data_IF_709598065602
#
_entry.id   IF_709598065602
#
_cell.length_a   1.000
_cell.length_b   1.000
_cell.length_c   1.000
_cell.angle_alpha   90.00
_cell.angle_beta   90.00
_cell.angle_gamma   90.00
#
_symmetry.space_group_name_H-M   'P 1'
#
loop_
_entity.id
_entity.type
_entity.pdbx_description
1 polymer ?
#
# COMPACT_ATOMS: atom_id res chain seq x y z
N UNK A 1 -5.53 -10.61 -31.78
CA UNK A 1 -5.72 -10.21 -30.51
C UNK A 1 -4.91 -8.96 -30.29
N UNK A 2 -5.56 -8.42 -28.82
CA UNK A 2 -4.84 -8.00 -28.30
C UNK A 2 -5.28 -7.27 -26.43
N UNK A 3 -4.00 -6.57 -26.28
CA UNK A 3 -4.67 -6.09 -24.54
C UNK A 3 -4.19 -5.06 -24.03
N UNK A 4 -4.90 -4.45 -23.36
CA UNK A 4 -4.78 -3.10 -22.87
C UNK A 4 -4.37 -2.89 -21.36
N UNK A 5 -3.40 -2.32 -20.98
CA UNK A 5 -2.88 -1.87 -19.77
C UNK A 5 -2.58 -0.39 -19.27
N UNK A 6 -2.39 -0.28 -18.26
CA UNK A 6 -2.35 1.05 -17.06
C UNK A 6 -1.00 1.13 -16.59
N UNK A 7 -0.43 1.87 -15.71
CA UNK A 7 0.54 1.89 -14.94
C UNK A 7 0.48 3.06 -14.39
N UNK A 8 -0.67 3.37 -13.33
CA UNK A 8 -0.73 4.69 -12.64
C UNK A 8 0.41 5.13 -11.62
N UNK A 9 0.68 6.12 -11.51
CA UNK A 9 1.37 6.75 -10.53
C UNK A 9 1.41 6.39 -8.83
N UNK A 10 1.74 6.05 -7.83
CA UNK A 10 1.83 5.95 -6.64
C UNK A 10 1.23 7.72 -5.79
N UNK A 11 0.58 7.63 -4.83
CA UNK A 11 0.95 8.98 -3.86
C UNK A 11 2.16 9.45 -3.46
N UNK A 12 2.77 8.52 -2.50
CA UNK A 12 4.18 8.47 -2.03
C UNK A 12 5.16 7.31 -2.96
N UNK A 13 6.38 7.83 -3.19
CA UNK A 13 7.55 7.37 -3.36
C UNK A 13 8.92 6.64 -2.53
N UNK A 14 9.40 5.53 -2.35
CA UNK A 14 10.63 5.05 -1.63
C UNK A 14 11.58 5.31 -2.64
N UNK A 15 12.54 5.66 -1.69
CA UNK A 15 13.94 6.12 -2.26
C UNK A 15 14.56 4.87 -3.11
N UNK A 16 14.11 3.75 -3.35
CA UNK A 16 14.73 2.75 -4.18
C UNK A 16 13.85 2.23 -5.24
N UNK A 17 12.85 3.20 -5.19
CA UNK A 17 11.80 3.18 -6.21
C UNK A 17 12.14 3.21 -7.56
N UNK A 18 11.66 2.34 -8.69
CA UNK A 18 12.14 2.55 -10.28
C UNK A 18 11.99 3.89 -10.53
N UNK A 19 12.43 4.64 -11.43
CA UNK A 19 12.02 6.10 -11.64
C UNK A 19 10.79 6.05 -12.81
N UNK A 20 9.69 6.81 -12.48
CA UNK A 20 8.71 7.08 -13.75
C UNK A 20 9.33 8.81 -14.29
N UNK A 21 9.13 7.94 -15.31
CA UNK A 21 9.48 9.09 -16.20
C UNK A 21 7.88 10.04 -16.72
N UNK A 22 8.48 11.53 -16.28
CA UNK A 22 7.67 12.50 -16.98
C UNK A 22 7.97 13.21 -17.70
N UNK A 23 7.40 14.47 -18.06
CA UNK A 23 7.72 15.56 -19.15
C UNK A 23 7.90 16.67 -18.55
N UNK A 24 9.17 16.95 -17.49
CA UNK A 24 9.05 17.46 -16.68
C UNK A 24 9.85 19.22 -17.28
N UNK A 25 9.97 19.13 -18.27
CA UNK A 25 10.45 20.42 -18.99
C UNK A 25 9.25 20.98 -19.92
N UNK A 26 8.10 20.15 -20.01
CA UNK A 26 6.78 20.69 -20.90
C UNK A 26 6.10 21.41 -19.72
N UNK A 27 5.50 22.86 -20.51
CA UNK A 27 4.89 23.45 -19.92
C UNK A 27 3.29 23.34 -19.48
N UNK A 28 3.06 22.19 -20.72
CA UNK A 28 1.70 21.41 -21.02
C UNK A 28 1.23 20.79 -19.71
N UNK A 29 1.00 20.44 -19.04
CA UNK A 29 0.40 19.74 -17.46
C UNK A 29 1.53 19.82 -16.54
N UNK A 30 1.79 21.27 -16.26
CA UNK A 30 3.02 21.61 -15.30
C UNK A 30 4.31 20.68 -15.16
N UNK A 31 4.45 19.89 -16.44
CA UNK A 31 5.64 19.03 -16.27
C UNK A 31 5.27 17.08 -15.75
N UNK A 32 4.02 17.72 -15.73
CA UNK A 32 3.14 15.79 -15.60
C UNK A 32 2.62 14.79 -16.14
N UNK A 33 3.15 15.28 -17.47
CA UNK A 33 2.47 14.58 -18.76
C UNK A 33 3.33 12.65 -18.93
N UNK A 34 3.32 12.01 -19.60
CA UNK A 34 3.93 11.32 -20.24
C UNK A 34 4.21 11.08 -21.60
N UNK A 35 4.12 11.94 -22.48
CA UNK A 35 4.33 11.89 -23.69
C UNK A 35 5.78 11.16 -24.54
N UNK A 36 6.72 11.79 -23.78
CA UNK A 36 8.54 11.07 -23.43
C UNK A 36 8.14 8.78 -23.73
N UNK A 37 7.05 9.07 -22.20
CA UNK A 37 6.98 8.00 -22.22
C UNK A 37 6.34 6.66 -23.19
N UNK A 38 5.13 7.57 -23.67
CA UNK A 38 4.46 6.89 -24.51
C UNK A 38 5.60 7.03 -26.08
N UNK A 39 6.27 8.25 -26.64
CA UNK A 39 6.94 8.03 -27.37
C UNK A 39 7.79 6.65 -27.29
N UNK A 40 8.98 6.55 -26.27
CA UNK A 40 9.72 4.92 -25.99
C UNK A 40 8.74 3.81 -26.12
N UNK A 41 7.57 3.86 -25.50
CA UNK A 41 6.85 2.56 -25.89
C UNK A 41 6.51 2.09 -27.78
N UNK A 42 6.46 3.53 -28.15
CA UNK A 42 5.90 3.12 -29.71
C UNK A 42 7.46 3.09 -30.38
N UNK A 43 8.43 3.57 -30.32
CA UNK A 43 9.68 3.90 -30.99
C UNK A 43 10.45 2.69 -30.73
N UNK A 44 11.34 2.56 -29.49
CA UNK A 44 12.37 2.05 -28.89
C UNK A 44 12.03 0.37 -28.45
N UNK A 45 10.65 0.21 -27.36
CA UNK A 45 10.54 -0.69 -26.64
C UNK A 45 9.60 -1.59 -27.98
N UNK A 46 8.76 -0.74 -29.07
CA UNK A 46 8.02 -1.53 -29.67
C UNK A 46 9.10 -2.34 -30.89
N UNK A 47 10.41 -1.60 -31.01
CA UNK A 47 11.28 -1.85 -32.30
C UNK A 47 11.69 -3.60 -31.86
N UNK A 48 12.39 -3.51 -30.48
CA UNK A 48 12.73 -4.39 -29.71
C UNK A 48 12.11 -5.62 -29.20
N UNK A 49 10.87 -5.30 -29.56
CA UNK A 49 9.88 -6.53 -29.18
C UNK A 49 9.30 -7.13 -29.95
N UNK A 50 9.02 -6.27 -31.53
CA UNK A 50 8.52 -7.50 -32.27
C UNK A 50 9.34 -8.31 -32.81
N UNK A 51 8.23 -9.40 -32.93
CA UNK A 51 8.46 -11.18 -33.52
C UNK A 51 8.84 -11.42 -31.93
N UNK A 52 8.71 -11.00 -31.11
CA UNK A 52 9.03 -11.86 -29.74
C UNK A 52 7.69 -12.75 -29.30
N UNK A 53 8.27 -14.34 -28.55
CA UNK A 53 7.06 -14.65 -28.58
C UNK A 53 6.60 -14.28 -27.08
N UNK A 54 4.91 -13.72 -27.10
CA UNK A 54 4.01 -13.80 -26.17
C UNK A 54 4.31 -14.04 -25.11
N UNK A 55 4.45 -15.65 -25.18
CA UNK A 55 4.28 -16.73 -23.62
C UNK A 55 5.46 -16.40 -22.85
N UNK A 56 6.47 -15.88 -23.54
CA UNK A 56 7.76 -15.93 -23.07
C UNK A 56 8.26 -14.69 -22.05
N UNK A 57 7.39 -14.30 -20.70
CA UNK A 57 7.59 -13.18 -20.12
C UNK A 57 8.58 -12.57 -19.72
N UNK A 58 9.70 -13.56 -19.30
CA UNK A 58 10.78 -13.45 -18.59
C UNK A 58 11.80 -12.66 -19.63
N UNK A 59 11.45 -13.38 -21.04
CA UNK A 59 12.41 -12.67 -22.27
C UNK A 59 12.08 -11.39 -22.30
N UNK A 60 10.40 -11.16 -22.63
CA UNK A 60 10.04 -9.82 -22.63
C UNK A 60 10.77 -8.86 -22.13
N UNK A 61 10.80 -8.98 -20.24
CA UNK A 61 11.49 -8.21 -19.71
C UNK A 61 12.76 -7.77 -19.73
N UNK A 62 13.44 -9.22 -19.39
CA UNK A 62 14.75 -8.75 -19.66
C UNK A 62 15.14 -8.41 -20.69
N UNK A 63 14.76 -8.12 -22.19
CA UNK A 63 14.97 -7.27 -23.69
C UNK A 63 14.13 -5.72 -22.98
N UNK A 64 13.71 -5.36 -22.36
CA UNK A 64 13.02 -3.88 -21.91
C UNK A 64 13.94 -3.52 -20.69
N UNK A 65 14.65 -4.68 -19.73
CA UNK A 65 15.42 -4.21 -18.58
C UNK A 65 16.67 -3.97 -19.43
N UNK A 66 17.26 -4.76 -20.27
CA UNK A 66 18.76 -4.56 -20.52
C UNK A 66 18.46 -3.35 -21.53
N UNK A 67 17.34 -2.96 -22.38
CA UNK A 67 17.29 -1.85 -23.01
C UNK A 67 17.31 -0.61 -22.68
N UNK A 68 16.64 -0.49 -21.29
CA UNK A 68 16.97 0.36 -20.55
C UNK A 68 18.49 0.70 -20.16
N UNK A 69 19.12 -0.58 -18.99
CA UNK A 69 20.51 -0.76 -18.84
C UNK A 69 20.93 0.32 -17.44
N UNK A 70 20.28 0.64 -16.88
CA UNK A 70 20.26 1.44 -15.54
C UNK A 70 19.34 0.72 -14.25
N UNK A 71 19.83 0.98 -13.02
CA UNK A 71 19.46 0.20 -12.21
C UNK A 71 17.97 0.79 -11.63
N UNK A 72 17.75 2.01 -11.76
CA UNK A 72 16.89 2.85 -11.82
C UNK A 72 15.49 2.66 -12.42
N UNK A 73 15.92 2.59 -14.23
CA UNK A 73 15.04 2.24 -15.41
C UNK A 73 14.87 3.74 -15.73
N UNK A 74 16.22 4.86 -15.61
CA UNK A 74 15.86 5.95 -16.11
C UNK A 74 15.85 6.44 -17.02
N UNK A 75 16.05 5.40 -18.33
CA UNK A 75 15.96 5.63 -19.85
C UNK A 75 14.91 5.63 -20.02
N UNK A 76 13.93 4.36 -19.68
CA UNK A 76 13.07 4.09 -20.44
C UNK A 76 11.72 4.55 -19.66
N UNK A 77 11.98 4.73 -18.15
CA UNK A 77 10.94 4.78 -17.00
C UNK A 77 10.58 3.57 -16.65
N UNK A 78 9.96 3.58 -15.49
CA UNK A 78 9.08 2.26 -15.20
C UNK A 78 7.95 1.93 -15.85
N UNK A 79 7.32 2.99 -15.45
CA UNK A 79 5.84 3.46 -15.98
C UNK A 79 5.80 3.26 -17.61
N UNK A 80 6.99 2.81 -18.30
CA UNK A 80 6.70 2.80 -19.68
C UNK A 80 6.96 0.82 -19.58
N UNK A 81 7.78 0.62 -18.66
CA UNK A 81 8.18 -0.90 -18.96
C UNK A 81 7.29 -1.76 -18.83
N UNK A 82 6.39 -1.15 -17.13
CA UNK A 82 5.67 -2.02 -16.94
C UNK A 82 4.68 -2.22 -17.12
N UNK A 83 4.02 -0.82 -17.88
CA UNK A 83 2.70 -0.87 -19.12
C UNK A 83 3.25 -1.89 -20.07
N UNK A 84 4.07 -2.38 -20.57
CA UNK A 84 4.09 -2.90 -21.92
C UNK A 84 4.53 -4.31 -21.21
N UNK A 85 4.90 -4.85 -19.97
CA UNK A 85 4.96 -5.85 -19.19
C UNK A 85 3.77 -6.86 -18.94
N UNK A 86 2.98 -5.38 -17.90
CA UNK A 86 1.28 -5.97 -18.03
C UNK A 86 0.94 -6.02 -18.87
N UNK A 87 1.08 -5.66 -20.52
CA UNK A 87 -0.16 -5.50 -21.50
C UNK A 87 0.17 -7.01 -22.06
N UNK A 88 1.51 -7.44 -22.33
CA UNK A 88 2.33 -8.55 -22.50
C UNK A 88 1.36 -9.36 -22.06
N UNK A 89 1.70 -9.54 -20.61
CA UNK A 89 1.19 -11.05 -19.87
C UNK A 89 -0.16 -10.87 -20.37
N UNK A 90 -1.16 -10.30 -20.03
CA UNK A 90 -2.86 -9.83 -20.43
C UNK A 90 -2.89 -10.55 -21.88
N UNK A 91 -2.23 -10.44 -22.70
CA UNK A 91 -2.45 -11.06 -24.05
C UNK A 91 -1.61 -11.96 -23.80
N UNK A 92 -0.61 -12.69 -23.62
CA UNK A 92 -0.12 -14.00 -23.32
C UNK A 92 -1.61 -14.99 -22.43
N UNK A 93 -2.22 -14.49 -21.64
CA UNK A 93 -3.35 -15.18 -21.07
C UNK A 93 -4.74 -15.42 -21.72
N UNK A 94 -4.95 -14.28 -22.10
CA UNK A 94 -5.97 -14.15 -23.28
C UNK A 94 -5.68 -15.46 -24.43
N UNK A 95 -4.71 -15.44 -24.83
CA UNK A 95 -4.37 -16.36 -25.90
C UNK A 95 -4.51 -17.48 -25.50
N UNK A 96 -3.98 -18.24 -24.22
CA UNK A 96 -4.12 -19.25 -23.40
C UNK A 96 -5.61 -19.49 -22.86
N UNK A 97 -7.01 -18.66 -23.44
CA UNK A 97 -7.92 -18.84 -22.84
C UNK A 97 -8.00 -18.61 -21.26
N UNK A 98 -7.06 -18.35 -20.73
CA UNK A 98 -7.27 -18.70 -19.33
C UNK A 98 -7.31 -17.09 -18.37
N UNK A 99 -7.77 -16.86 -17.23
CA UNK A 99 -7.46 -15.75 -16.51
C UNK A 99 -6.04 -15.66 -16.26
N UNK A 100 -6.04 -14.20 -16.13
CA UNK A 100 -4.48 -13.63 -15.64
C UNK A 100 -4.12 -14.07 -14.29
N UNK A 101 -5.03 -14.25 -13.52
CA UNK A 101 -4.31 -14.67 -12.18
C UNK A 101 -3.66 -15.91 -12.09
N UNK A 102 -4.48 -17.15 -13.67
CA UNK A 102 -3.91 -18.72 -13.16
C UNK A 102 -2.50 -18.71 -13.87
N UNK A 103 -2.15 -17.49 -14.45
CA UNK A 103 -0.77 -17.62 -15.22
C UNK A 103 0.29 -17.14 -14.22
N UNK A 104 0.18 -17.34 -12.89
CA UNK A 104 1.08 -16.75 -12.12
C UNK A 104 0.99 -17.92 -10.98
N UNK A 105 0.02 -18.95 -11.06
CA UNK A 105 0.00 -20.04 -10.16
C UNK A 105 1.01 -21.26 -10.40
N UNK A 106 1.38 -21.31 -9.35
CA UNK A 106 2.53 -22.45 -9.18
C UNK A 106 1.80 -23.71 -8.81
N UNK A 107 1.13 -23.35 -7.69
CA UNK A 107 0.28 -24.60 -7.40
C UNK A 107 -1.60 -24.59 -7.38
N UNK A 108 -2.19 -25.47 -7.86
CA UNK A 108 -3.80 -25.57 -8.14
C UNK A 108 -4.50 -24.86 -7.07
N UNK A 109 -4.41 -24.99 -6.15
CA UNK A 109 -5.35 -23.97 -5.13
C UNK A 109 -4.44 -22.61 -4.67
N UNK A 110 -5.33 -21.60 -4.93
CA UNK A 110 -4.87 -20.41 -3.97
C UNK A 110 -5.93 -19.84 -3.48
N UNK A 111 -5.69 -18.86 -2.81
CA UNK A 111 -6.98 -17.91 -2.03
C UNK A 111 -6.62 -16.67 -1.56
N UNK A 112 -7.44 -16.12 -2.18
CA UNK A 112 -7.88 -14.62 -2.05
C UNK A 112 -6.97 -13.62 -0.70
N UNK A 113 -6.19 -13.25 -0.52
CA UNK A 113 -6.16 -12.20 0.82
C UNK A 113 -7.20 -11.82 0.86
N UNK A 114 -7.42 -11.37 2.35
CA UNK A 114 -8.34 -11.07 3.35
C UNK A 114 -8.00 -9.40 2.78
N UNK A 115 -8.94 -8.53 2.43
CA UNK A 115 -9.07 -7.06 2.22
C UNK A 115 -8.28 -6.04 3.43
N UNK A 116 -7.11 -5.62 3.41
CA UNK A 116 -7.01 -4.61 4.52
C UNK A 116 -7.36 -3.01 3.92
N UNK A 117 -8.88 -2.12 4.41
CA UNK A 117 -9.14 -1.45 3.91
C UNK A 117 -9.17 -0.27 4.61
N UNK A 118 -8.33 1.03 4.01
CA UNK A 118 -8.18 1.85 4.70
C UNK A 118 -9.40 2.64 5.16
N UNK A 119 -9.82 3.20 6.51
CA UNK A 119 -10.93 3.75 6.25
C UNK A 119 -10.92 4.85 7.44
N UNK A 120 -9.70 4.99 7.83
CA UNK A 120 -9.43 6.52 8.25
C UNK A 120 -7.87 7.36 7.92
N UNK A 121 -7.75 8.15 6.99
CA UNK A 121 -6.56 8.61 6.35
C UNK A 121 -5.74 9.98 7.63
N UNK A 122 -4.68 9.60 7.57
CA UNK A 122 -3.67 10.90 8.43
C UNK A 122 -2.23 10.86 7.14
N UNK A 123 -1.26 11.11 8.27
CA UNK A 123 -0.25 11.64 7.43
C UNK A 123 0.24 12.85 5.99
N UNK A 124 0.32 12.35 5.08
CA UNK A 124 0.25 13.04 4.16
C UNK A 124 -0.93 12.72 3.07
N UNK A 125 -2.20 11.54 3.39
CA UNK A 125 -2.85 11.51 2.73
C UNK A 125 -4.38 12.33 3.13
N UNK A 126 -3.90 13.10 4.34
CA UNK A 126 -4.91 13.84 4.81
C UNK A 126 -4.77 15.16 5.54
N UNK A 127 -5.52 16.47 5.12
CA UNK A 127 -4.74 17.37 5.98
C UNK A 127 -5.53 17.81 6.76
N UNK A 128 -5.11 16.85 8.45
CA UNK A 128 -5.67 16.72 9.45
C UNK A 128 -4.03 16.31 10.45
N UNK A 129 -4.73 16.36 11.94
CA UNK A 129 -3.38 15.95 12.90
C UNK A 129 -2.88 15.28 12.82
N UNK A 130 -3.09 14.08 12.22
CA UNK A 130 -2.64 12.52 12.37
C UNK A 130 -1.26 12.31 11.98
N UNK A 131 -0.91 11.19 13.01
CA UNK A 131 0.57 11.04 12.12
C UNK A 131 0.86 9.72 11.55
N UNK A 132 -0.43 8.84 11.90
CA UNK A 132 -0.35 8.16 11.05
C UNK A 132 -0.92 7.77 10.06
N UNK A 133 -0.60 7.42 8.55
CA UNK A 133 -0.66 7.61 7.18
C UNK A 133 -2.36 6.76 6.79
N UNK A 134 -2.36 5.22 7.49
CA UNK A 134 -3.54 4.82 7.17
C UNK A 134 -4.14 3.98 8.18
N UNK A 135 -5.10 4.06 8.72
CA UNK A 135 -5.68 3.45 9.70
C UNK A 135 -6.85 2.31 8.97
N UNK A 136 -6.25 1.25 9.18
CA UNK A 136 -7.46 -0.29 8.13
C UNK A 136 -7.94 -1.17 8.90
N UNK A 137 -9.10 -1.64 8.48
CA UNK A 137 -9.67 -2.99 9.23
C UNK A 137 -9.24 -4.40 7.92
N UNK A 138 -9.53 -5.06 8.46
CA UNK A 138 -9.12 -6.35 7.94
C UNK A 138 -10.15 -7.63 8.86
N UNK A 139 -10.88 -7.51 7.90
CA UNK A 139 -12.37 -8.79 8.01
C UNK A 139 -11.99 -10.00 8.70
N UNK A 140 -11.32 -10.70 9.45
CA UNK A 140 -10.50 -12.05 9.69
C UNK A 140 -11.66 -12.85 9.70
N UNK A 141 -13.19 -12.37 10.22
CA UNK A 141 -14.01 -13.39 10.29
C UNK A 141 -14.83 -14.19 8.92
N UNK A 142 -13.97 -13.31 7.98
CA UNK A 142 -14.81 -13.50 6.89
C UNK A 142 -14.85 -14.42 5.69
N UNK A 143 -15.93 -15.18 5.13
CA UNK A 143 -15.87 -16.66 5.09
C UNK A 143 -15.85 -16.58 3.42
N UNK A 144 -15.84 -15.96 2.87
CA UNK A 144 -15.73 -14.95 1.10
C UNK A 144 -15.42 -13.60 0.90
N UNK A 145 -14.77 -13.07 0.08
CA UNK A 145 -14.59 -12.01 -0.43
C UNK A 145 -15.68 -11.17 -0.44
N UNK A 146 -16.56 -11.64 -1.00
CA UNK A 146 -18.06 -10.80 -0.69
C UNK A 146 -18.34 -10.80 0.70
N UNK A 147 -18.20 -11.12 1.72
CA UNK A 147 -18.47 -11.14 3.06
C UNK A 147 -17.26 -10.65 3.66
N UNK A 148 -16.66 -10.34 3.03
CA UNK A 148 -15.17 -9.51 3.48
C UNK A 148 -15.68 -8.33 3.56
N UNK A 149 -15.97 -7.99 1.95
CA UNK A 149 -16.87 -6.29 1.75
C UNK A 149 -17.95 -6.28 2.77
N UNK A 150 -18.94 -6.79 2.50
CA UNK A 150 -20.03 -6.85 3.53
C UNK A 150 -19.35 -6.00 4.90
N UNK A 151 -18.81 -7.24 5.60
CA UNK A 151 -18.01 -6.78 6.89
C UNK A 151 -17.47 -5.32 7.14
N UNK A 152 -16.81 -5.13 6.30
CA UNK A 152 -15.82 -3.51 5.68
C UNK A 152 -17.08 -2.80 5.71
N UNK A 153 -18.45 -2.68 4.98
CA UNK A 153 -19.03 -2.11 4.54
C UNK A 153 -20.09 -1.38 5.85
N UNK A 154 -20.44 -2.49 6.54
CA UNK A 154 -21.29 -2.10 7.74
C UNK A 154 -20.15 -1.34 8.80
N UNK A 155 -19.00 -2.01 8.73
CA UNK A 155 -18.37 -1.19 9.81
C UNK A 155 -17.71 0.72 9.58
N UNK A 156 -17.54 0.53 8.16
CA UNK A 156 -17.46 1.95 7.78
C UNK A 156 -18.68 3.01 7.75
N UNK A 157 -19.69 2.12 7.73
CA UNK A 157 -21.23 3.35 7.80
C UNK A 157 -21.59 3.22 9.39
N UNK A 158 -21.11 2.38 10.16
CA UNK A 158 -21.25 2.88 11.59
C UNK A 158 -20.13 3.85 12.25
N UNK A 159 -18.52 3.77 11.48
CA UNK A 159 -17.73 4.50 12.07
C UNK A 159 -18.23 6.27 11.06
N UNK A 160 -19.08 5.98 10.02
CA UNK A 160 -19.52 7.61 9.56
C UNK A 160 -20.38 7.84 10.12
N UNK A 161 -21.13 7.04 11.17
CA UNK A 161 -22.43 8.15 11.77
C UNK A 161 -21.67 8.11 13.09
N UNK A 162 -20.81 7.61 13.86
CA UNK A 162 -19.99 7.90 15.34
C UNK A 162 -19.31 9.33 15.03
N UNK A 163 -18.69 9.12 13.43
CA UNK A 163 -17.93 10.86 13.30
C UNK A 163 -18.69 11.64 13.21
N UNK A 164 -19.75 11.87 12.01
CA UNK A 164 -20.85 12.48 12.65
C UNK A 164 -21.43 13.01 14.00
N UNK A 165 -21.80 11.89 14.54
CA UNK A 165 -22.25 12.12 15.82
C UNK A 165 -21.57 13.05 17.14
N UNK A 166 -20.03 13.09 16.64
CA UNK A 166 -19.00 13.70 17.15
C UNK A 166 -19.15 15.06 16.72
N UNK A 167 -19.63 15.77 15.80
CA UNK A 167 -19.45 16.92 15.37
C UNK A 167 -18.36 17.21 14.04
N UNK A 168 -17.88 15.70 13.47
CA UNK A 168 -16.57 16.23 12.89
C UNK A 168 -17.12 14.89 11.25
N UNK A 169 -16.09 16.21 10.54
CA UNK A 169 -16.31 15.77 9.00
C UNK A 169 -16.11 14.69 8.65
N UNK A 170 -16.96 14.16 7.60
CA UNK A 170 -17.26 12.65 6.58
C UNK A 170 -16.51 12.93 5.91
N UNK A 171 -15.32 14.06 5.26
CA UNK A 171 -14.87 13.99 3.64
C UNK A 171 -13.95 13.04 4.17
N UNK A 172 -13.72 12.73 2.69
CA UNK A 172 -12.29 11.62 2.37
C UNK A 172 -11.22 11.92 1.97
N UNK A 173 -10.17 11.79 2.23
CA UNK A 173 -8.60 11.49 2.05
C UNK A 173 -8.44 11.12 0.76
N UNK A 174 -6.91 10.76 0.07
CA UNK A 174 -7.40 10.74 -1.02
C UNK A 174 -7.46 8.96 -1.30
N UNK A 175 -7.42 8.28 -0.75
CA UNK A 175 -7.17 6.98 -0.56
C UNK A 175 -8.92 6.29 -0.09
N UNK A 176 -9.96 7.31 0.17
CA UNK A 176 -11.14 7.19 0.34
C UNK A 176 -11.67 7.01 1.78
N UNK A 177 -10.43 6.68 2.68
CA UNK A 177 -10.91 6.27 3.98
C UNK A 177 -11.29 8.20 4.50
N UNK A 178 -12.57 8.23 5.87
CA UNK A 178 -12.35 9.84 6.18
C UNK A 178 -11.15 10.37 6.82
N UNK A 179 -11.22 11.84 6.51
CA UNK A 179 -10.58 12.73 6.95
C UNK A 179 -11.30 13.56 7.77
N UNK A 180 -11.69 13.12 9.28
CA UNK A 180 -11.51 13.60 10.17
C UNK A 180 -10.82 14.67 10.82
N UNK A 181 -11.33 15.87 11.13
CA UNK A 181 -10.24 17.00 12.11
C UNK A 181 -9.94 16.43 13.44
N UNK A 182 -8.94 15.02 13.37
CA UNK A 182 -8.53 15.44 15.32
C UNK A 182 -7.13 15.01 14.76
N UNK A 183 -6.72 15.13 16.39
CA UNK A 183 -5.17 15.52 16.19
C UNK A 183 -4.35 14.41 17.28
N UNK A 184 -4.72 12.96 17.14
CA UNK A 184 -4.28 12.30 18.22
C UNK A 184 -4.68 10.88 17.34
N UNK A 185 -3.78 9.95 17.20
CA UNK A 185 -4.32 8.68 16.91
C UNK A 185 -4.90 7.65 17.47
N UNK A 186 -4.78 7.68 19.07
CA UNK A 186 -5.53 7.06 19.50
C UNK A 186 -7.26 7.18 19.38
N UNK A 187 -7.20 8.69 19.11
CA UNK A 187 -8.67 9.11 18.95
C UNK A 187 -9.21 7.96 17.82
N UNK A 188 -8.09 8.08 16.65
CA UNK A 188 -9.05 7.36 15.42
C UNK A 188 -8.98 6.34 16.26
N UNK A 189 -8.09 5.52 16.58
CA UNK A 189 -8.12 3.73 17.12
C UNK A 189 -9.85 3.45 17.66
N UNK A 190 -9.82 4.70 18.74
CA UNK A 190 -11.11 4.66 19.10
C UNK A 190 -12.28 5.05 18.79
N UNK A 191 -12.05 5.50 17.59
CA UNK A 191 -13.54 5.47 16.78
C UNK A 191 -13.96 4.30 15.89
N UNK A 192 -12.77 3.52 15.72
CA UNK A 192 -12.32 2.20 14.73
C UNK A 192 -12.80 1.29 15.89
N UNK A 193 -12.40 1.36 16.88
CA UNK A 193 -13.13 0.34 18.06
C UNK A 193 -14.53 0.33 18.14
N UNK A 194 -14.42 1.23 18.32
CA UNK A 194 -16.74 1.60 18.85
C UNK A 194 -17.33 1.54 17.41
N UNK A 195 -16.76 1.58 16.01
CA UNK A 195 -17.80 1.33 14.96
C UNK A 195 -17.53 -0.33 15.00
N UNK A 196 -16.90 -0.82 14.90
CA UNK A 196 -16.46 -2.15 15.09
C UNK A 196 -17.61 -3.47 15.72
N UNK A 197 -17.65 -2.52 16.96
CA UNK A 197 -18.43 -2.81 18.36
C UNK A 197 -19.69 -2.71 18.07
N UNK A 198 -20.45 -1.38 17.23
CA UNK A 198 -21.22 -1.27 16.69
C UNK A 198 -21.91 -2.23 15.35
N UNK A 199 -21.22 -2.77 15.17
CA UNK A 199 -21.39 -3.42 13.89
C UNK A 199 -22.02 -4.37 14.46
N UNK A 200 -21.30 -5.12 15.58
CA UNK A 200 -22.02 -6.46 16.16
C UNK A 200 -20.67 -7.50 15.96
N UNK A 201 -19.50 -6.72 15.87
CA UNK A 201 -17.74 -7.86 15.31
C UNK A 201 -17.49 -7.33 16.82
N UNK A 202 -16.13 -8.08 17.70
CA UNK A 202 -14.92 -8.48 18.22
C UNK A 202 -13.78 -7.66 17.29
N UNK A 203 -13.55 -6.22 18.04
CA UNK A 203 -12.02 -6.06 17.64
C UNK A 203 -10.67 -7.14 17.87
N UNK A 204 -9.95 -7.51 17.07
CA UNK A 204 -8.86 -8.67 17.03
C UNK A 204 -9.25 -9.73 16.78
N UNK A 205 -10.55 -10.39 16.58
CA UNK A 205 -10.94 -11.73 16.47
C UNK A 205 -12.08 -11.35 15.38
N UNK A 206 -12.98 -10.77 15.03
CA UNK A 206 -13.90 -10.54 13.96
C UNK A 206 -13.54 -9.50 12.50
N UNK A 207 -12.99 -8.70 13.75
CA UNK A 207 -11.90 -7.51 12.54
C UNK A 207 -11.39 -6.87 13.31
N UNK A 208 -9.62 -6.79 12.59
CA UNK A 208 -8.48 -6.63 13.32
C UNK A 208 -8.38 -5.18 12.63
N UNK A 209 -7.42 -4.56 13.45
CA UNK A 209 -7.02 -3.22 12.87
C UNK A 209 -5.63 -3.27 12.42
N UNK A 210 -5.34 -2.73 11.22
CA UNK A 210 -4.07 -2.28 10.58
C UNK A 210 -3.64 -1.15 10.37
N UNK A 211 -2.26 -0.63 10.72
CA UNK A 211 -1.54 0.14 10.62
C UNK A 211 -0.70 0.93 9.16
N UNK A 212 -0.78 1.56 8.71
CA UNK A 212 0.40 1.80 7.59
C UNK A 212 0.81 3.09 8.19
N UNK A 213 1.77 3.56 8.55
CA UNK A 213 2.43 4.52 9.23
C UNK A 213 3.12 5.41 8.38
N UNK A 214 4.11 4.85 7.20
CA UNK A 214 4.92 5.63 6.39
C UNK A 214 5.49 5.98 6.73
N UNK A 215 6.46 6.05 8.24
CA UNK A 215 7.21 6.73 9.08
C UNK A 215 8.63 6.99 7.86
N UNK A 216 8.77 7.40 6.95
CA UNK A 216 9.90 7.71 6.20
C UNK A 216 9.47 9.83 6.19
N UNK A 217 8.01 9.74 6.57
CA UNK A 217 7.46 11.75 6.33
C UNK A 217 7.82 11.38 7.57
N UNK A 218 7.87 10.52 8.78
CA UNK A 218 8.18 10.92 10.38
C UNK A 218 9.38 10.71 10.78
N UNK A 219 10.29 10.69 10.19
CA UNK A 219 11.79 10.92 10.68
C UNK A 219 12.96 11.80 10.60
N UNK A 220 13.45 12.13 11.17
CA UNK A 220 14.42 13.06 11.37
C UNK A 220 15.25 13.15 12.21
N UNK A 221 16.84 13.00 11.67
CA UNK A 221 17.78 13.16 12.79
C UNK A 221 17.77 12.20 13.89
N UNK A 222 17.65 10.80 13.27
CA UNK A 222 17.46 9.30 14.45
C UNK A 222 16.38 9.78 15.26
N UNK A 223 15.38 10.43 15.06
CA UNK A 223 13.73 10.53 16.09
C UNK A 223 12.92 10.34 14.48
N UNK A 224 11.22 9.92 15.63
CA UNK A 224 10.34 9.71 15.22
C UNK A 224 9.42 10.49 15.61
N UNK A 225 8.46 11.16 14.79
CA UNK A 225 6.92 11.78 15.10
C UNK A 225 5.70 11.32 15.06
N UNK A 226 5.99 10.10 15.42
CA UNK A 226 4.63 8.98 15.50
C UNK A 226 2.96 9.16 15.67
N UNK A 227 3.58 9.75 17.18
CA UNK A 227 2.32 10.50 18.07
C UNK A 227 1.65 11.61 17.90
N UNK A 228 2.66 12.52 17.86
CA UNK A 228 2.87 13.87 17.92
C UNK A 228 3.66 14.46 17.21
N UNK A 229 3.56 15.98 16.87
CA UNK A 229 4.83 16.33 16.03
C UNK A 229 6.09 16.65 16.70
N UNK A 230 5.77 16.16 18.16
CA UNK A 230 7.14 15.98 18.83
C UNK A 230 8.22 14.97 18.54
N UNK A 231 9.37 15.37 18.11
CA UNK A 231 10.22 14.17 17.61
C UNK A 231 10.68 13.30 19.18
N UNK A 232 10.37 11.93 18.96
CA UNK A 232 10.98 10.79 19.65
C UNK A 232 12.06 9.74 19.80
N UNK A 233 12.50 9.47 20.76
CA UNK A 233 14.02 8.32 20.46
C UNK A 233 13.28 7.42 19.65
N UNK A 234 13.74 6.58 19.17
CA UNK A 234 13.36 4.66 18.43
C UNK A 234 13.04 3.76 19.80
N UNK A 235 13.14 4.01 21.03
CA UNK A 235 13.05 3.25 21.84
C UNK A 235 12.00 3.63 22.65
N UNK A 236 11.83 5.22 22.58
CA UNK A 236 10.47 5.53 23.03
C UNK A 236 9.28 5.40 21.98
N UNK A 237 9.61 5.44 20.47
CA UNK A 237 9.00 4.65 19.33
C UNK A 237 8.02 3.38 19.97
N UNK A 238 9.15 2.36 20.36
CA UNK A 238 9.07 1.06 19.80
C UNK A 238 7.80 0.78 21.25
N UNK A 239 7.97 1.79 22.19
CA UNK A 239 7.27 1.48 23.82
C UNK A 239 5.96 2.09 23.34
N UNK A 240 5.86 3.31 22.20
CA UNK A 240 3.91 3.55 21.63
C UNK A 240 3.15 2.53 20.92
N UNK A 241 4.63 1.47 19.74
CA UNK A 241 3.80 1.09 19.61
C UNK A 241 3.15 0.06 20.11
N UNK A 242 4.16 -0.60 21.04
CA UNK A 242 3.73 -2.31 22.22
C UNK A 242 2.29 -1.29 22.69
N UNK A 243 2.46 -0.43 23.39
CA UNK A 243 0.97 0.31 23.63
C UNK A 243 -0.28 -0.03 23.00
N UNK A 244 0.00 0.87 21.89
CA UNK A 244 -0.92 0.38 20.57
C UNK A 244 -1.38 -0.85 20.56
N UNK A 245 -0.48 -1.47 20.14
CA UNK A 245 -0.73 -2.97 19.75
C UNK A 245 -1.84 -4.05 20.97
N UNK A 246 -0.82 -3.63 21.70
CA UNK A 246 -1.69 -4.24 23.63
C UNK A 246 -3.31 -3.77 23.39
N UNK A 247 -3.42 -2.39 24.03
CA UNK A 247 -4.93 -1.53 23.75
C UNK A 247 -5.65 -1.75 22.70
N UNK A 248 -5.02 -1.91 20.99
CA UNK A 248 -6.51 -1.82 19.55
C UNK A 248 -6.13 -3.87 19.58
N UNK A 249 -5.29 -4.24 19.82
CA UNK A 249 -5.23 -5.84 19.46
C UNK A 249 -4.87 -5.30 17.87
N UNK A 250 -3.80 -4.37 17.69
CA UNK A 250 -3.18 -4.65 16.09
C UNK A 250 -2.49 -5.65 15.57
N UNK A 251 -3.00 -6.05 14.53
CA UNK A 251 -2.73 -7.42 13.48
C UNK A 251 -1.59 -7.22 12.55
N UNK A 252 -1.27 -5.64 11.97
CA UNK A 252 -0.07 -5.54 11.34
C UNK A 252 -0.10 -3.60 11.39
N UNK A 253 0.88 -3.66 11.07
CA UNK A 253 2.14 -2.17 10.90
C UNK A 253 2.87 -2.03 10.07
N UNK A 254 2.68 -1.73 8.76
CA UNK A 254 3.20 -1.56 7.75
C UNK A 254 4.17 -0.03 7.67
N UNK A 255 5.33 0.02 7.65
CA UNK A 255 6.40 1.14 7.27
C UNK A 255 6.59 1.43 8.64
N UNK A 256 6.57 1.05 9.59
CA UNK A 256 6.52 1.72 11.62
C UNK A 256 8.22 2.71 11.35
N UNK A 257 9.37 2.15 10.84
CA UNK A 257 10.30 3.05 10.44
C UNK A 257 10.55 3.33 9.23
N UNK A 258 11.97 4.58 8.96
CA UNK A 258 12.13 4.63 7.78
C UNK A 258 13.12 3.89 6.95
N UNK A 259 12.74 3.65 6.08
CA UNK A 259 13.43 2.51 4.92
C UNK A 259 14.76 1.69 5.38
N UNK A 260 15.31 3.01 5.35
CA UNK A 260 17.02 2.23 5.52
C UNK A 260 17.29 2.32 7.68
N UNK A 261 16.70 2.37 7.85
CA UNK A 261 16.61 2.27 10.02
C UNK A 261 16.08 0.50 9.84
N UNK A 262 16.93 0.10 9.37
CA UNK A 262 16.79 -1.47 9.66
C UNK A 262 17.06 -2.19 10.98
N UNK A 263 18.00 -1.37 12.20
CA UNK A 263 18.22 -1.63 13.28
C UNK A 263 16.95 -1.23 14.12
N UNK A 264 15.80 -0.07 14.13
CA UNK A 264 14.51 -0.29 14.38
C UNK A 264 14.02 -1.30 14.21
N UNK A 265 13.78 -1.33 12.78
CA UNK A 265 12.99 -2.45 12.43
C UNK A 265 12.98 -4.07 13.08
N UNK A 266 14.55 -4.41 13.14
CA UNK A 266 14.82 -5.49 13.97
C UNK A 266 14.38 -5.57 15.26
N UNK A 267 14.47 -4.45 16.16
CA UNK A 267 14.26 -4.16 17.67
C UNK A 267 12.63 -4.68 17.79
N UNK A 268 11.59 -3.91 16.37
CA UNK A 268 10.17 -4.12 16.69
C UNK A 268 10.01 -5.57 15.96
N UNK A 269 10.48 -6.11 15.44
CA UNK A 269 10.41 -7.39 14.76
C UNK A 269 10.35 -8.39 16.14
N UNK A 270 11.21 -8.24 17.02
CA UNK A 270 11.55 -9.02 18.00
C UNK A 270 10.71 -8.88 19.42
N UNK A 271 10.11 -8.14 18.60
CA UNK A 271 8.60 -7.92 19.99
C UNK A 271 7.44 -8.48 19.67
N UNK A 272 7.42 -8.29 18.08
CA UNK A 272 5.91 -9.18 17.58
C UNK A 272 6.28 -10.43 17.88
N UNK A 273 7.10 -11.00 16.70
CA UNK A 273 7.84 -12.42 16.87
C UNK A 273 8.01 -13.21 18.74
N UNK A 274 6.91 -13.93 18.81
CA UNK A 274 7.48 -14.74 20.34
C UNK A 274 8.42 -15.82 19.46
N UNK A 275 9.40 -15.94 20.59
CA UNK A 275 10.44 -16.94 20.39
C UNK A 275 9.75 -17.84 20.13
N UNK A 276 10.13 -18.13 18.27
CA UNK A 276 9.53 -19.32 18.10
C UNK A 276 9.94 -20.82 18.99
N UNK A 277 9.38 -21.84 19.45
CA UNK A 277 9.29 -22.58 20.03
C UNK A 277 10.86 -23.47 19.74
N UNK A 278 11.20 -23.29 18.51
CA UNK A 278 12.63 -23.08 18.32
C UNK A 278 14.00 -23.08 18.76
N UNK A 279 13.58 -21.35 19.40
CA UNK A 279 14.66 -20.65 19.64
C UNK A 279 14.51 -20.92 21.50
N UNK A 280 13.77 -21.67 21.77
CA UNK A 280 13.96 -21.60 23.21
C UNK A 280 14.90 -23.24 23.66
N UNK A 281 15.50 -23.47 22.55
CA UNK A 281 16.02 -24.63 23.15
C UNK A 281 18.23 -24.32 23.36
#
# INVERSE_FOLDING_TARGET
NSAKAICPSGASTGTFEAFEKRDSNNKKYLGKSVLNAVNLINTKISKNLKGQNIHSQEKIDAIMINLDGTKQKKKLGANSILAVSIAAKKLSAKEKKIPLYKTFLIKKNFKLPYPMMNIINGGAHANNGLRIQEFMIRPDRAKSFSDAMRICFVVIKNLQKLIKKNGLSTSVGDEGGFAPMINNNNQALDLIVSAIKMSGFVNGKDVSICLDVAANELFKKNKYSIHSKSFISVDKSIKEYKKIIEKYKIKSIEDPFAENDWISWNKLCLLYTSPSPRDKT
#
